data_IF_108020439901
#
_entry.id   IF_108020439901
#
_cell.length_a   1.000
_cell.length_b   1.000
_cell.length_c   1.000
_cell.angle_alpha   90.00
_cell.angle_beta   90.00
_cell.angle_gamma   90.00
#
_symmetry.space_group_name_H-M   'P 1'
#
loop_
_entity.id
_entity.type
_entity.pdbx_description
1 polymer ?
#
# COMPACT_ATOMS: atom_id res chain seq x y z
N UNK A 1 -49.24 -47.31 20.22
CA UNK A 1 -48.24 -46.89 19.25
C UNK A 1 -47.66 -45.77 19.81
N UNK A 2 -45.83 -45.83 19.98
CA UNK A 2 -44.61 -45.09 20.43
C UNK A 2 -44.41 -45.05 18.94
N UNK A 3 -44.43 -43.71 18.35
CA UNK A 3 -43.45 -43.62 17.28
C UNK A 3 -41.92 -43.34 17.57
N UNK A 4 -40.87 -44.60 17.70
CA UNK A 4 -39.61 -44.04 17.78
C UNK A 4 -39.57 -43.28 16.15
N UNK A 5 -39.03 -42.01 16.63
CA UNK A 5 -38.28 -41.17 15.77
C UNK A 5 -36.83 -41.41 15.46
N UNK A 6 -36.96 -42.26 14.05
CA UNK A 6 -36.13 -42.28 13.57
C UNK A 6 -35.02 -41.19 13.07
N UNK A 7 -34.32 -41.03 14.25
CA UNK A 7 -33.44 -39.97 13.32
C UNK A 7 -32.23 -41.12 12.53
N UNK A 8 -31.24 -40.14 11.97
CA UNK A 8 -29.98 -41.23 11.04
C UNK A 8 -29.46 -41.26 12.63
N UNK A 9 -28.85 -42.30 12.42
CA UNK A 9 -28.13 -42.90 13.89
C UNK A 9 -27.27 -41.73 14.33
N UNK A 10 -26.83 -41.12 15.20
CA UNK A 10 -26.20 -40.31 16.07
C UNK A 10 -25.72 -41.73 17.01
N UNK A 11 -24.31 -41.54 16.54
CA UNK A 11 -23.17 -42.35 17.53
C UNK A 11 -23.44 -41.82 18.88
N UNK A 12 -23.70 -41.94 19.42
CA UNK A 12 -23.61 -41.46 21.09
C UNK A 12 -22.12 -42.34 21.20
N UNK A 13 -21.56 -41.15 21.67
CA UNK A 13 -19.62 -41.92 22.21
C UNK A 13 -19.98 -41.89 23.47
N UNK A 14 -20.33 -41.37 24.44
CA UNK A 14 -20.87 -41.47 26.12
C UNK A 14 -22.06 -41.84 26.47
N UNK A 15 -22.02 -42.73 27.27
CA UNK A 15 -22.95 -43.17 28.10
C UNK A 15 -23.56 -41.94 29.16
N UNK A 16 -24.82 -41.99 29.42
CA UNK A 16 -25.67 -41.03 30.76
C UNK A 16 -24.46 -40.61 32.55
N UNK A 17 -23.50 -42.14 32.33
CA UNK A 17 -22.72 -42.13 33.73
C UNK A 17 -21.52 -41.56 33.00
N UNK A 18 -21.02 -41.04 31.60
CA UNK A 18 -19.58 -40.37 31.33
C UNK A 18 -19.20 -42.06 30.44
N UNK A 19 -19.36 -42.92 30.90
CA UNK A 19 -18.57 -43.77 30.40
C UNK A 19 -18.68 -43.67 28.53
N UNK A 20 -17.45 -44.75 28.11
CA UNK A 20 -17.69 -44.78 26.30
C UNK A 20 -19.37 -45.33 25.98
N UNK A 21 -19.38 -45.67 24.67
CA UNK A 21 -20.46 -46.59 24.33
C UNK A 21 -19.82 -47.88 24.44
N UNK A 22 -20.08 -49.05 23.79
CA UNK A 22 -19.32 -50.20 23.53
C UNK A 22 -19.41 -49.82 21.85
N UNK A 23 -19.71 -49.25 20.92
CA UNK A 23 -19.23 -48.87 19.80
C UNK A 23 -18.10 -48.25 19.89
N UNK A 24 -18.29 -47.16 20.74
CA UNK A 24 -17.51 -46.46 20.85
C UNK A 24 -15.86 -47.36 21.34
N UNK A 25 -16.36 -47.53 22.11
CA UNK A 25 -14.57 -48.20 22.62
C UNK A 25 -14.04 -49.41 21.55
N UNK A 26 -15.21 -50.32 20.68
CA UNK A 26 -14.49 -50.43 19.24
C UNK A 26 -14.13 -49.70 18.74
N UNK A 27 -14.52 -48.73 18.05
CA UNK A 27 -13.54 -47.30 17.75
C UNK A 27 -12.18 -47.34 17.72
N UNK A 28 -12.36 -46.93 19.13
CA UNK A 28 -11.31 -46.87 19.49
C UNK A 28 -10.34 -47.46 19.40
N UNK A 29 -10.68 -48.83 20.00
CA UNK A 29 -9.67 -50.05 19.83
C UNK A 29 -8.90 -50.21 18.44
N UNK A 30 -9.95 -50.13 17.79
CA UNK A 30 -9.07 -49.89 16.20
C UNK A 30 -8.52 -48.87 16.01
N UNK A 31 -8.80 -48.12 16.45
CA UNK A 31 -8.07 -46.92 16.13
C UNK A 31 -6.28 -46.78 16.70
N UNK A 32 -6.73 -47.21 18.52
CA UNK A 32 -5.28 -47.64 18.87
C UNK A 32 -4.53 -48.70 18.37
N UNK A 33 -5.12 -49.97 17.52
CA UNK A 33 -4.54 -50.86 17.07
C UNK A 33 -3.77 -50.36 15.38
N UNK A 34 -4.24 -49.23 14.92
CA UNK A 34 -3.99 -48.20 13.74
C UNK A 34 -3.04 -47.72 13.87
N UNK A 35 -2.57 -46.94 14.99
CA UNK A 35 -1.85 -45.71 15.46
C UNK A 35 -0.52 -46.21 16.59
N UNK A 36 -0.64 -47.23 17.20
CA UNK A 36 -0.17 -48.38 18.11
C UNK A 36 0.15 -47.03 19.01
N UNK A 37 -0.52 -47.48 20.05
CA UNK A 37 -0.40 -47.17 21.90
C UNK A 37 -1.28 -47.83 22.49
N UNK A 38 -1.15 -47.82 24.23
CA UNK A 38 -1.64 -48.36 25.03
C UNK A 38 -2.34 -47.35 26.00
N UNK A 39 -4.21 -46.65 26.16
CA UNK A 39 -4.44 -46.49 26.72
C UNK A 39 -4.28 -46.62 27.97
N UNK A 40 -3.45 -45.45 28.98
CA UNK A 40 -3.14 -45.91 30.47
C UNK A 40 -4.54 -45.95 31.13
N UNK A 41 -4.76 -47.14 32.27
CA UNK A 41 -5.27 -46.84 33.42
C UNK A 41 -5.62 -46.32 34.33
N UNK A 42 -4.57 -45.08 34.46
CA UNK A 42 -4.37 -44.18 35.20
C UNK A 42 -4.38 -42.50 34.59
N UNK A 43 -4.52 -42.60 33.36
CA UNK A 43 -4.30 -41.15 32.90
C UNK A 43 -3.02 -40.73 32.00
N UNK A 44 -2.25 -41.45 31.29
CA UNK A 44 -1.02 -41.58 31.38
C UNK A 44 -1.10 -41.84 30.05
N UNK A 45 -1.13 -41.17 28.81
CA UNK A 45 -1.25 -42.02 27.66
C UNK A 45 0.28 -41.93 26.71
N UNK A 46 0.33 -43.12 26.92
CA UNK A 46 2.23 -43.68 26.11
C UNK A 46 1.75 -44.00 24.88
N UNK A 47 2.21 -42.78 23.83
CA UNK A 47 2.25 -43.44 22.60
C UNK A 47 3.60 -44.41 22.47
N UNK A 48 3.58 -45.48 21.91
CA UNK A 48 5.06 -46.05 21.24
C UNK A 48 5.93 -44.94 21.13
N UNK A 49 6.96 -45.34 21.42
CA UNK A 49 8.39 -44.46 21.10
C UNK A 49 8.77 -45.44 19.44
N UNK A 50 8.60 -44.04 18.48
CA UNK A 50 9.04 -44.44 17.30
C UNK A 50 10.54 -45.67 17.38
N UNK A 51 10.33 -46.63 16.81
CA UNK A 51 11.57 -47.70 16.95
C UNK A 51 12.57 -46.97 16.12
N UNK A 52 13.52 -47.18 16.32
CA UNK A 52 15.16 -46.43 15.47
C UNK A 52 15.32 -46.94 14.52
N UNK A 53 14.24 -48.04 13.96
CA UNK A 53 14.47 -48.99 13.20
C UNK A 53 13.47 -48.50 11.53
N UNK A 54 12.35 -47.13 12.03
CA UNK A 54 11.80 -46.58 10.61
C UNK A 54 12.56 -45.19 10.34
N UNK A 55 14.05 -44.72 10.63
CA UNK A 55 14.46 -43.67 10.45
C UNK A 55 15.56 -44.67 9.73
N UNK A 56 16.31 -45.74 9.42
CA UNK A 56 17.40 -46.55 9.32
C UNK A 56 17.42 -46.66 7.45
N UNK A 57 16.07 -46.52 7.22
CA UNK A 57 16.13 -46.67 5.54
C UNK A 57 15.94 -45.46 4.63
N UNK A 58 15.78 -44.32 5.41
CA UNK A 58 16.06 -42.66 5.19
C UNK A 58 16.93 -42.69 4.26
N UNK A 59 16.97 -42.05 2.80
CA UNK A 59 18.82 -41.82 2.12
C UNK A 59 18.81 -40.10 2.85
N UNK A 60 19.69 -40.14 3.42
CA UNK A 60 20.19 -38.91 3.92
C UNK A 60 19.55 -37.10 2.64
N UNK A 61 20.02 -37.78 1.70
CA UNK A 61 19.17 -36.42 0.49
C UNK A 61 18.40 -37.41 -0.88
N UNK A 62 17.56 -37.01 -0.75
CA UNK A 62 17.01 -37.37 -2.42
C UNK A 62 17.78 -37.13 -3.51
N UNK A 63 18.16 -37.80 -4.13
CA UNK A 63 18.75 -36.53 -5.41
C UNK A 63 17.90 -36.84 -6.62
N UNK A 64 17.55 -36.01 -6.96
CA UNK A 64 16.18 -35.52 -7.75
C UNK A 64 16.84 -35.80 -8.97
N UNK A 65 16.50 -37.26 -10.20
CA UNK A 65 16.98 -37.61 -11.17
C UNK A 65 16.91 -36.42 -12.12
N UNK A 66 18.49 -35.86 -12.37
CA UNK A 66 17.85 -34.96 -13.49
C UNK A 66 17.23 -35.74 -14.84
N UNK A 67 16.39 -34.96 -15.78
CA UNK A 67 15.46 -35.78 -16.80
C UNK A 67 15.98 -35.83 -18.14
N UNK A 68 15.91 -37.18 -18.48
CA UNK A 68 16.57 -37.33 -19.71
C UNK A 68 16.63 -36.63 -20.67
N UNK A 69 17.25 -36.03 -21.48
CA UNK A 69 17.09 -35.07 -22.66
C UNK A 69 16.12 -35.18 -23.54
N UNK A 70 14.81 -35.09 -23.60
CA UNK A 70 14.03 -35.44 -25.02
C UNK A 70 12.66 -36.00 -23.92
N UNK A 71 12.59 -35.77 -22.92
CA UNK A 71 10.71 -35.88 -22.14
C UNK A 71 10.05 -34.53 -21.44
N UNK A 72 10.48 -33.70 -22.40
CA UNK A 72 9.16 -32.24 -22.10
C UNK A 72 7.91 -32.74 -22.94
N UNK A 73 6.44 -33.18 -22.26
CA UNK A 73 5.61 -33.01 -23.09
C UNK A 73 5.23 -31.86 -23.81
N UNK A 74 4.29 -32.12 -24.76
CA UNK A 74 3.61 -30.67 -25.43
C UNK A 74 2.71 -30.87 -25.01
N UNK A 75 2.27 -28.89 -24.18
CA UNK A 75 1.30 -28.71 -23.07
C UNK A 75 0.02 -28.54 -24.42
N UNK A 76 -0.41 -29.31 -24.07
CA UNK A 76 -1.40 -29.21 -25.15
C UNK A 76 -2.82 -28.75 -24.59
N UNK A 77 -2.90 -27.09 -24.84
CA UNK A 77 -4.02 -26.27 -24.04
C UNK A 77 -5.66 -27.03 -24.16
N UNK A 78 -5.74 -27.56 -23.24
CA UNK A 78 -7.52 -28.16 -22.94
C UNK A 78 -8.43 -27.28 -22.26
N UNK A 79 -9.49 -26.99 -22.80
CA UNK A 79 -10.33 -25.74 -22.41
C UNK A 79 -10.86 -26.47 -20.54
N UNK A 80 -10.40 -25.28 -19.54
CA UNK A 80 -10.78 -25.18 -18.40
C UNK A 80 -12.16 -25.39 -18.30
N UNK A 81 -12.34 -26.79 -17.28
CA UNK A 81 -13.88 -27.13 -16.71
C UNK A 81 -13.70 -26.88 -15.06
N UNK A 82 -14.71 -26.68 -14.55
CA UNK A 82 -14.72 -26.11 -13.26
C UNK A 82 -14.02 -26.59 -11.91
N UNK A 83 -12.76 -25.94 -11.53
CA UNK A 83 -12.45 -26.06 -9.91
C UNK A 83 -12.47 -27.46 -9.50
N UNK A 84 -11.30 -27.68 -8.21
CA UNK A 84 -11.10 -27.95 -7.36
C UNK A 84 -9.55 -28.64 -6.75
N UNK A 85 -8.41 -27.90 -7.06
CA UNK A 85 -7.51 -28.34 -6.56
C UNK A 85 -6.32 -27.08 -6.52
N UNK A 86 -6.35 -26.30 -6.31
CA UNK A 86 -5.73 -25.17 -5.99
C UNK A 86 -5.32 -24.91 -4.52
N UNK A 87 -3.97 -25.09 -3.54
CA UNK A 87 -3.76 -24.62 -2.39
C UNK A 87 -3.79 -23.12 -2.55
N UNK A 88 -4.83 -22.29 -1.82
CA UNK A 88 -5.07 -21.16 -2.21
C UNK A 88 -3.78 -20.32 -1.69
N UNK A 89 -3.02 -19.02 -2.32
CA UNK A 89 -2.32 -18.53 -1.76
C UNK A 89 -2.66 -17.85 -0.85
N UNK A 90 -2.22 -18.21 0.76
CA UNK A 90 -2.19 -17.66 1.97
C UNK A 90 -1.13 -16.35 1.46
N UNK A 91 -1.55 -15.28 1.30
CA UNK A 91 -2.67 -14.09 1.30
C UNK A 91 -2.72 -13.24 0.15
N UNK A 92 -4.15 -13.12 0.16
CA UNK A 92 -4.91 -11.75 -0.35
C UNK A 92 -4.40 -10.39 -0.13
N UNK A 93 -3.13 -10.32 -0.61
CA UNK A 93 -2.54 -8.81 -0.03
C UNK A 93 -3.84 -7.96 -0.05
N UNK A 94 -4.88 -7.46 1.02
CA UNK A 94 -5.55 -6.49 1.13
C UNK A 94 -5.69 -5.47 0.25
N UNK A 95 -6.59 -5.58 -0.81
CA UNK A 95 -6.31 -4.58 -1.51
C UNK A 95 -6.22 -3.11 -1.55
N UNK A 96 -4.88 -2.57 -1.04
CA UNK A 96 -4.18 -1.70 -0.76
C UNK A 96 -4.13 -0.42 -1.72
N UNK A 97 -5.35 -0.02 -1.63
CA UNK A 97 -5.78 1.09 -3.00
C UNK A 97 -5.12 2.32 -2.46
N UNK A 98 -3.97 2.73 -2.52
CA UNK A 98 -3.32 3.59 -1.46
C UNK A 98 -4.37 4.82 -2.52
N UNK A 99 -4.68 6.19 -1.05
CA UNK A 99 -5.03 7.18 -1.89
C UNK A 99 -3.91 8.05 -2.41
N UNK A 100 -4.60 9.02 -3.17
CA UNK A 100 -3.98 9.78 -4.39
C UNK A 100 -2.96 10.50 -3.42
N UNK A 101 -1.37 10.18 -4.00
CA UNK A 101 -0.15 10.69 -3.71
C UNK A 101 0.94 9.55 -2.35
N UNK A 102 -0.08 8.40 -2.35
CA UNK A 102 0.79 7.27 -1.45
C UNK A 102 1.06 5.81 -2.58
N UNK A 103 2.26 5.58 -2.69
CA UNK A 103 2.64 4.56 -2.90
C UNK A 103 3.02 3.62 -2.31
N UNK A 104 2.43 2.03 -2.94
CA UNK A 104 2.92 0.54 -1.95
C UNK A 104 3.35 0.00 -2.80
N UNK A 105 4.89 -0.36 -2.48
CA UNK A 105 6.26 -0.67 -2.74
C UNK A 105 6.79 -1.43 -2.40
N UNK A 106 6.95 -3.03 -2.26
CA UNK A 106 7.62 -3.91 -1.32
C UNK A 106 7.01 -4.01 -0.10
N UNK A 107 5.86 -3.70 -0.05
CA UNK A 107 5.21 -3.22 1.33
C UNK A 107 5.39 -2.55 1.93
N UNK A 108 5.62 -1.36 1.34
CA UNK A 108 6.50 -0.19 2.05
C UNK A 108 5.54 0.90 1.74
N UNK A 109 5.09 1.53 2.45
CA UNK A 109 4.38 2.77 1.75
C UNK A 109 5.05 3.85 1.76
N UNK A 110 5.52 4.69 0.53
CA UNK A 110 6.17 5.65 0.87
C UNK A 110 5.07 7.09 0.11
N UNK A 111 5.87 8.17 0.03
CA UNK A 111 5.19 9.27 -0.96
C UNK A 111 5.45 9.22 -2.13
N UNK A 112 4.24 9.37 -3.27
CA UNK A 112 4.83 9.73 -4.70
C UNK A 112 5.84 11.35 -5.02
N UNK A 113 6.34 10.88 -5.96
CA UNK A 113 7.05 12.40 -6.04
C UNK A 113 6.23 13.20 -6.60
N UNK A 114 6.61 14.34 -6.52
CA UNK A 114 5.99 15.85 -7.04
C UNK A 114 6.85 15.73 -8.59
N UNK A 115 6.22 16.36 -9.09
CA UNK A 115 7.03 16.75 -10.82
C UNK A 115 7.83 18.52 -10.17
N UNK A 116 7.92 18.95 -8.64
CA UNK A 116 8.20 19.98 -8.09
C UNK A 116 9.93 19.88 -7.92
N UNK A 117 10.64 20.41 -8.85
CA UNK A 117 12.39 20.15 -8.16
C UNK A 117 12.38 20.11 -6.88
N UNK A 118 13.19 19.82 -6.23
CA UNK A 118 14.07 20.55 -4.73
C UNK A 118 14.77 21.55 -4.70
N UNK A 119 14.77 22.43 -4.23
CA UNK A 119 15.06 23.87 -4.10
C UNK A 119 14.72 25.04 -3.54
N UNK A 120 15.19 26.19 -3.69
CA UNK A 120 14.60 27.51 -2.94
C UNK A 120 14.06 28.33 -4.17
N UNK A 121 12.45 28.47 -3.94
CA UNK A 121 12.04 29.32 -4.94
C UNK A 121 11.31 30.52 -4.90
N UNK A 122 12.13 31.05 -3.73
CA UNK A 122 12.04 32.60 -3.15
C UNK A 122 14.08 33.16 -3.05
N UNK A 123 14.00 34.37 -3.13
CA UNK A 123 14.95 34.94 -2.91
C UNK A 123 14.88 37.04 -2.70
N UNK A 124 15.26 37.93 -2.12
CA UNK A 124 15.22 39.15 -2.39
C UNK A 124 14.65 40.07 -3.65
N UNK A 125 14.44 39.01 -4.80
CA UNK A 125 14.06 39.69 -6.17
C UNK A 125 12.89 38.42 -6.61
N UNK A 126 13.13 37.64 -6.29
CA UNK A 126 11.80 36.60 -6.33
C UNK A 126 10.59 36.03 -5.24
N UNK A 127 9.37 36.06 -5.85
CA UNK A 127 8.37 35.39 -4.58
C UNK A 127 8.13 34.00 -5.51
N UNK A 128 7.96 32.88 -4.55
CA UNK A 128 7.25 31.59 -5.29
C UNK A 128 6.06 31.52 -5.44
N UNK A 129 6.26 31.08 -6.66
CA UNK A 129 4.34 30.79 -6.82
C UNK A 129 4.26 29.33 -7.37
N UNK A 130 3.10 28.38 -6.02
CA UNK A 130 2.95 27.39 -6.22
C UNK A 130 1.79 27.21 -6.79
N UNK A 131 1.11 25.70 -7.79
CA UNK A 131 -0.08 25.37 -7.62
C UNK A 131 0.09 24.03 -6.62
N UNK A 132 -1.33 23.79 -6.16
CA UNK A 132 -1.69 22.51 -5.39
C UNK A 132 -2.98 21.54 -6.08
N UNK A 133 -2.62 20.36 -6.26
CA UNK A 133 -3.30 19.41 -6.24
C UNK A 133 -5.03 19.41 -5.16
N UNK A 134 -5.79 19.01 -5.60
CA UNK A 134 -7.30 18.81 -4.41
C UNK A 134 -6.82 17.94 -3.61
N UNK A 135 -5.45 17.57 -3.14
CA UNK A 135 -4.61 16.93 -1.82
C UNK A 135 -4.11 17.49 -1.13
N UNK A 136 -3.73 18.82 -1.75
CA UNK A 136 -2.89 20.34 -1.52
C UNK A 136 -1.38 20.05 -1.36
N UNK A 137 -0.86 18.57 -2.38
CA UNK A 137 0.30 18.42 -2.61
C UNK A 137 0.88 19.63 -3.77
N UNK A 138 1.96 19.71 -3.86
CA UNK A 138 2.44 20.73 -4.80
C UNK A 138 2.56 20.28 -6.18
N UNK A 139 2.18 20.74 -6.97
CA UNK A 139 2.27 20.22 -8.99
C UNK A 139 2.85 20.91 -10.00
N UNK A 140 3.76 21.95 -9.05
CA UNK A 140 4.58 23.45 -9.86
C UNK A 140 4.66 24.05 -8.43
N UNK A 141 6.39 24.47 -8.70
CA UNK A 141 7.15 25.24 -8.25
C UNK A 141 7.76 25.83 -8.93
N UNK A 142 7.57 27.75 -8.79
CA UNK A 142 8.12 28.41 -9.81
C UNK A 142 8.65 29.92 -9.18
N UNK A 143 10.10 30.58 -9.40
CA UNK A 143 9.92 31.68 -9.11
C UNK A 143 9.23 32.62 -9.92
N UNK A 144 8.92 34.10 -9.23
CA UNK A 144 8.40 35.02 -10.08
C UNK A 144 8.82 36.16 -9.89
N UNK A 145 9.27 36.91 -10.37
CA UNK A 145 10.71 37.87 -10.23
C UNK A 145 9.14 38.99 -9.30
N UNK A 146 10.01 39.84 -8.68
CA UNK A 146 8.79 40.62 -7.87
C UNK A 146 9.31 42.10 -9.02
N UNK A 147 7.87 43.05 -9.54
CA UNK A 147 7.88 43.73 -10.60
C UNK A 147 7.18 44.43 -10.27
N UNK A 148 6.97 45.84 -9.81
CA UNK A 148 5.98 46.13 -9.49
C UNK A 148 5.61 47.43 -10.98
N UNK A 149 4.62 47.72 -11.75
CA UNK A 149 4.19 48.56 -12.44
C UNK A 149 4.19 49.71 -11.97
N UNK A 150 3.98 50.97 -12.89
CA UNK A 150 4.04 51.89 -12.76
C UNK A 150 2.21 52.55 -11.86
N UNK A 151 1.54 51.83 -12.67
CA UNK A 151 -0.10 52.05 -12.34
C UNK A 151 -0.38 50.73 -11.45
N UNK A 152 0.39 50.32 -10.67
CA UNK A 152 0.61 49.99 -9.29
C UNK A 152 0.49 50.46 -7.96
N UNK A 153 1.32 51.62 -8.24
CA UNK A 153 1.54 52.17 -6.93
C UNK A 153 0.63 53.46 -7.23
N UNK A 154 -0.49 53.40 -6.23
CA UNK A 154 -1.34 54.33 -6.37
C UNK A 154 -1.39 55.13 -4.52
N UNK A 155 -1.95 56.34 -4.93
CA UNK A 155 -1.81 57.34 -3.60
C UNK A 155 -0.17 58.12 -3.63
N UNK A 156 0.51 57.34 -4.73
CA UNK A 156 1.68 58.97 -4.56
C UNK A 156 2.00 59.98 -6.09
N UNK A 157 2.36 60.98 -5.25
CA UNK A 157 2.25 62.03 -6.40
C UNK A 157 3.01 61.78 -7.55
N UNK A 158 2.90 62.20 -8.97
CA UNK A 158 3.95 61.63 -10.42
C UNK A 158 5.25 61.57 -9.86
N UNK A 159 6.16 62.59 -9.19
CA UNK A 159 7.23 62.03 -8.93
C UNK A 159 7.86 61.02 -8.37
N UNK A 160 6.74 60.19 -7.77
CA UNK A 160 7.45 58.72 -6.91
C UNK A 160 7.58 57.88 -8.05
N UNK A 161 6.62 58.17 -9.11
CA UNK A 161 6.58 56.91 -9.94
C UNK A 161 7.61 57.13 -11.71
N UNK A 162 8.20 58.25 -11.60
CA UNK A 162 8.59 58.23 -12.63
C UNK A 162 9.93 57.94 -12.90
N UNK A 163 10.46 57.27 -14.13
CA UNK A 163 11.83 56.64 -14.57
C UNK A 163 12.73 58.26 -14.48
N UNK A 164 14.23 57.71 -14.26
CA UNK A 164 15.27 58.60 -14.57
C UNK A 164 15.54 58.80 -15.77
N UNK A 165 15.25 60.08 -16.09
CA UNK A 165 15.37 60.96 -17.20
C UNK A 165 14.18 61.16 -17.97
N UNK A 166 12.35 60.71 -17.16
CA UNK A 166 11.25 60.86 -17.90
C UNK A 166 11.35 62.57 -17.91
N UNK A 167 10.47 63.17 -18.77
CA UNK A 167 10.03 64.56 -18.80
C UNK A 167 9.03 64.86 -17.71
N UNK A 168 9.62 65.15 -16.86
CA UNK A 168 8.24 65.89 -15.08
C UNK A 168 7.33 66.57 -15.27
N UNK A 169 6.07 65.73 -15.72
CA UNK A 169 5.07 67.08 -15.76
C UNK A 169 3.81 66.58 -14.27
N UNK A 170 4.25 67.38 -13.56
CA UNK A 170 3.62 67.31 -12.36
C UNK A 170 3.34 68.92 -11.77
N UNK A 171 1.40 68.90 -11.13
CA UNK A 171 1.30 70.11 -10.26
C UNK A 171 2.65 70.08 -9.14
N UNK A 172 3.30 71.28 -9.09
CA UNK A 172 3.63 72.49 -7.61
C UNK A 172 2.81 72.73 -7.20
N UNK A 173 2.18 73.11 -6.32
CA UNK A 173 1.48 74.17 -5.64
C UNK A 173 0.87 74.66 -6.91
N UNK A 174 -0.53 74.26 -7.58
CA UNK A 174 -0.81 75.50 -8.65
C UNK A 174 -0.29 76.23 -9.81
N UNK A 175 0.86 74.96 -9.90
CA UNK A 175 1.92 75.43 -11.50
C UNK A 175 2.26 74.23 -12.02
N UNK A 176 1.94 74.15 -13.37
CA UNK A 176 2.29 73.31 -13.94
C UNK A 176 3.90 73.48 -14.50
N UNK A 177 5.01 72.55 -13.88
CA UNK A 177 6.48 72.21 -14.43
C UNK A 177 6.33 71.49 -15.23
N UNK A 178 6.38 71.87 -16.69
CA UNK A 178 7.58 70.60 -17.58
C UNK A 178 9.34 71.11 -17.69
N UNK A 179 9.23 70.06 -17.53
CA UNK A 179 10.75 69.33 -17.35
C UNK A 179 11.55 68.78 -18.36
N UNK A 180 12.43 68.51 -19.91
CA UNK A 180 12.69 67.85 -20.74
C UNK A 180 14.30 67.67 -20.17
N UNK A 181 14.97 66.57 -20.14
CA UNK A 181 16.46 66.21 -19.97
C UNK A 181 16.47 66.77 -18.80
N UNK A 182 15.94 66.90 -17.72
CA UNK A 182 16.78 67.46 -16.61
C UNK A 182 16.76 68.84 -16.56
N UNK A 183 15.40 69.96 -17.72
CA UNK A 183 16.04 71.32 -17.55
C UNK A 183 14.61 71.92 -17.38
N UNK A 184 14.20 72.47 -16.54
CA UNK A 184 12.74 72.93 -16.46
C UNK A 184 12.38 74.04 -17.77
N UNK A 185 12.03 73.60 -18.57
CA UNK A 185 11.33 74.34 -19.77
C UNK A 185 10.18 74.97 -19.78
N UNK A 186 9.06 74.64 -19.21
CA UNK A 186 7.89 75.80 -18.82
C UNK A 186 7.40 75.80 -17.28
N UNK A 187 6.89 76.88 -17.01
CA UNK A 187 6.45 76.84 -15.68
C UNK A 187 5.36 77.69 -15.49
N UNK A 188 3.96 77.15 -15.94
CA UNK A 188 2.59 78.08 -15.72
C UNK A 188 1.95 78.06 -14.96
#
# INVERSE_FOLDING_TARGET
MSILNLWPAHIRFVNADGTLTPEAVRMLEVLVTRVGGALGDNGADVFAAVAAGDAAGMPPSVEQPLPAPGALPEILLQPIGPAADSVPPVQQQPDYRPGAGLQLVDYRFSLKDTNVEPGTYGNAANVARFTVDQQGRLTMAQAVRIQVERDQVTGLGTIATENKGANFTGSFTGKTVTVSNGIITQVV
#
